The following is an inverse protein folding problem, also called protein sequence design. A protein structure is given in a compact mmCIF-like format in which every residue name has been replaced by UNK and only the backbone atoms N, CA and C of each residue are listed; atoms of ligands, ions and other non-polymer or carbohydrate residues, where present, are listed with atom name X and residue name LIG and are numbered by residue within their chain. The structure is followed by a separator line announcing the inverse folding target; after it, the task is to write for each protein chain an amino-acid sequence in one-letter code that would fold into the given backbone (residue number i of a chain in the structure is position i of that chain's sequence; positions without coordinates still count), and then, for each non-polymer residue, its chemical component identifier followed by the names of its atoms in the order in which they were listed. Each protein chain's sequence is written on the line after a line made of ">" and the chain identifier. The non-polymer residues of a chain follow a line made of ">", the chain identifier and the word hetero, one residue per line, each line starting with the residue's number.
data_IF_618800064759
#
_entry.id   IF_618800064759
#
_cell.length_a   1.000
_cell.length_b   1.000
_cell.length_c   1.000
_cell.angle_alpha   90.00
_cell.angle_beta   90.00
_cell.angle_gamma   90.00
#
_symmetry.space_group_name_H-M   'P 1'
#
loop_
_entity.id
_entity.type
_entity.pdbx_description
1 polymer ?
#
# COMPACT_ATOMS: atom_id res chain seq x y z
N UNK A 1 -13.79 11.00 67.46
CA UNK A 1 -14.20 10.53 66.04
C UNK A 1 -13.90 9.33 66.57
N UNK A 2 -15.51 8.56 66.02
CA UNK A 2 -15.53 7.11 65.91
C UNK A 2 -14.49 6.39 64.88
N UNK A 3 -14.07 5.22 66.03
CA UNK A 3 -13.30 4.08 65.05
C UNK A 3 -14.50 3.57 64.27
N UNK A 4 -14.76 3.07 63.09
CA UNK A 4 -15.58 2.19 62.77
C UNK A 4 -14.88 0.57 62.88
N UNK A 5 -15.55 -0.51 63.51
CA UNK A 5 -15.17 -1.60 64.37
C UNK A 5 -15.32 -2.10 62.76
N UNK A 6 -13.74 -2.78 62.23
CA UNK A 6 -13.24 -3.51 61.07
C UNK A 6 -12.61 -4.65 61.98
N UNK A 7 -12.26 -5.85 61.19
CA UNK A 7 -11.32 -7.18 61.12
C UNK A 7 -10.02 -6.58 61.85
N UNK A 8 -9.67 -6.73 62.89
CA UNK A 8 -8.05 -6.52 62.69
C UNK A 8 -7.32 -7.45 62.47
N UNK A 9 -7.19 -8.36 61.78
CA UNK A 9 -6.77 -9.66 61.14
C UNK A 9 -6.52 -9.23 60.02
N UNK A 10 -7.43 -8.75 59.06
CA UNK A 10 -7.64 -7.90 57.48
C UNK A 10 -7.20 -6.98 57.78
N UNK A 11 -7.02 -6.04 58.81
CA UNK A 11 -6.34 -4.77 58.74
C UNK A 11 -4.88 -5.02 58.53
N UNK A 12 -4.42 -6.28 59.43
CA UNK A 12 -3.20 -6.77 59.46
C UNK A 12 -2.20 -6.51 58.55
N UNK A 13 -3.37 -7.70 57.74
CA UNK A 13 -2.89 -8.18 56.27
C UNK A 13 -2.95 -7.23 55.26
N UNK A 14 -3.82 -6.05 55.22
CA UNK A 14 -3.50 -4.93 53.98
C UNK A 14 -2.30 -3.95 54.68
N UNK A 15 -2.02 -3.78 56.03
CA UNK A 15 -1.19 -3.30 56.15
C UNK A 15 0.57 -3.61 55.86
N UNK A 16 1.09 -5.15 56.24
CA UNK A 16 1.63 -6.09 55.35
C UNK A 16 2.19 -5.96 54.13
N UNK A 17 0.93 -5.55 53.44
CA UNK A 17 0.68 -5.56 51.86
C UNK A 17 1.33 -4.24 51.72
N UNK A 18 1.37 -3.12 52.04
CA UNK A 18 2.09 -1.66 52.75
C UNK A 18 0.93 -0.78 51.79
N UNK A 19 -0.45 -0.77 52.52
CA UNK A 19 -1.66 -0.44 52.30
C UNK A 19 -1.67 0.48 53.60
N UNK A 20 -1.63 2.16 53.71
CA UNK A 20 -2.25 2.79 54.96
C UNK A 20 -3.19 2.23 55.32
N UNK A 21 -2.97 2.51 56.88
CA UNK A 21 -4.70 2.14 57.43
C UNK A 21 -5.79 2.73 57.23
N UNK A 22 -5.66 4.13 57.48
CA UNK A 22 -6.86 4.88 57.08
C UNK A 22 -7.57 4.27 55.59
N UNK A 23 -7.06 3.89 54.44
CA UNK A 23 -7.58 3.62 53.27
C UNK A 23 -8.06 1.85 53.45
N UNK A 24 -7.99 1.10 54.48
CA UNK A 24 -7.94 -0.03 54.38
C UNK A 24 -9.25 -0.27 55.19
N UNK A 25 -9.17 0.69 56.43
CA UNK A 25 -10.38 0.53 57.37
C UNK A 25 -11.76 1.20 56.06
N UNK A 26 -11.70 2.06 55.38
CA UNK A 26 -12.19 2.50 54.40
C UNK A 26 -12.83 1.39 53.68
N UNK A 27 -11.88 0.88 52.81
CA UNK A 27 -12.11 -0.47 51.91
C UNK A 27 -12.75 -1.35 52.24
N UNK A 28 -12.38 -1.68 53.66
CA UNK A 28 -13.02 -2.53 54.80
C UNK A 28 -14.35 -2.75 55.39
N UNK A 29 -14.74 -1.38 55.29
CA UNK A 29 -16.04 -0.51 55.81
C UNK A 29 -16.87 -1.09 54.53
N UNK A 30 -16.81 -0.59 53.20
CA UNK A 30 -17.66 -0.63 52.27
C UNK A 30 -17.74 -1.74 51.57
N UNK A 31 -16.60 -3.09 51.67
CA UNK A 31 -16.65 -4.42 51.44
C UNK A 31 -17.21 -5.08 52.04
N UNK A 32 -17.81 -4.41 53.24
CA UNK A 32 -18.81 -5.30 54.27
C UNK A 32 -17.61 -6.19 54.88
N UNK A 33 -16.61 -6.28 55.39
CA UNK A 33 -16.02 -7.30 56.04
C UNK A 33 -15.75 -8.75 55.76
N UNK A 34 -16.56 -9.37 54.65
CA UNK A 34 -16.78 -10.63 54.10
C UNK A 34 -15.27 -10.97 53.38
N UNK A 35 -14.48 -10.42 53.02
CA UNK A 35 -13.36 -11.02 51.92
C UNK A 35 -12.01 -10.03 51.89
N UNK A 36 -11.31 -10.15 51.91
CA UNK A 36 -9.75 -9.46 52.42
C UNK A 36 -9.57 -9.28 50.09
N UNK A 37 -10.12 -10.24 49.43
CA UNK A 37 -9.91 -10.00 47.98
C UNK A 37 -10.46 -8.89 47.37
N UNK A 38 -11.68 -8.46 48.35
CA UNK A 38 -12.79 -7.91 47.96
C UNK A 38 -12.68 -6.24 48.11
N UNK A 39 -11.88 -6.20 49.45
CA UNK A 39 -11.61 -4.92 49.86
C UNK A 39 -10.59 -4.24 49.33
N UNK A 40 -9.52 -5.42 49.13
CA UNK A 40 -8.34 -5.04 47.87
C UNK A 40 -8.79 -4.05 46.58
N UNK A 41 -10.52 -4.79 45.81
CA UNK A 41 -10.73 -4.61 44.82
C UNK A 41 -11.21 -3.22 45.07
N UNK A 42 -11.90 -3.03 45.87
CA UNK A 42 -12.24 -1.78 46.22
C UNK A 42 -11.81 -0.56 46.35
N UNK A 43 -10.22 -0.97 46.78
CA UNK A 43 -9.04 -0.25 47.21
C UNK A 43 -8.76 0.37 45.93
N UNK A 44 -8.65 -0.48 44.76
CA UNK A 44 -7.48 -0.21 43.63
C UNK A 44 -8.84 0.41 42.67
N UNK A 45 -9.99 0.46 42.98
CA UNK A 45 -11.35 1.05 41.90
C UNK A 45 -11.41 2.41 42.42
N UNK A 46 -10.81 2.68 43.60
CA UNK A 46 -10.80 4.06 44.44
C UNK A 46 -9.98 4.65 44.61
N UNK A 47 -8.69 4.15 44.48
CA UNK A 47 -7.18 4.63 44.89
C UNK A 47 -6.62 6.11 44.59
N UNK A 48 -7.17 6.52 43.45
CA UNK A 48 -7.09 7.61 42.45
C UNK A 48 -8.59 8.79 42.90
N UNK A 49 -9.04 8.73 44.33
CA UNK A 49 -9.86 10.04 44.80
C UNK A 49 -9.61 10.37 45.70
N UNK A 50 -9.59 11.83 46.01
CA UNK A 50 -9.29 12.50 46.65
C UNK A 50 -9.80 12.73 47.90
N UNK A 51 -10.76 11.78 48.39
CA UNK A 51 -11.64 11.96 49.62
C UNK A 51 -11.12 10.20 50.74
N UNK A 52 -10.37 9.39 49.46
CA UNK A 52 -10.10 8.03 49.99
C UNK A 52 -9.18 8.31 51.47
N UNK A 53 -8.67 9.38 51.81
CA UNK A 53 -8.00 9.53 53.02
C UNK A 53 -8.81 9.50 53.76
N UNK A 54 -10.07 10.50 53.71
CA UNK A 54 -11.12 10.57 54.82
C UNK A 54 -11.92 9.56 55.77
N UNK A 55 -11.71 9.26 57.21
CA UNK A 55 -12.17 8.32 57.60
C UNK A 55 -13.83 8.06 57.56
N UNK A 56 -14.80 7.37 57.35
CA UNK A 56 -16.05 7.14 56.80
C UNK A 56 -16.71 7.51 58.76
N UNK A 57 -17.63 8.21 58.24
CA UNK A 57 -18.26 9.09 59.98
C UNK A 57 -19.29 7.85 60.01
N UNK A 58 -19.55 6.84 59.64
CA UNK A 58 -21.13 6.23 60.26
C UNK A 58 -20.49 4.62 60.20
N UNK A 59 -21.18 4.18 61.64
CA UNK A 59 -20.96 2.71 61.34
C UNK A 59 -21.90 2.38 61.19
N UNK A 60 -21.43 1.19 60.07
CA UNK A 60 -22.84 0.09 59.60
C UNK A 60 -22.23 -1.43 60.41
N UNK A 61 -23.46 -1.61 61.35
CA UNK A 61 -23.06 -2.90 61.99
C UNK A 61 -23.77 -3.65 60.72
N UNK A 62 -22.52 -4.55 60.42
CA UNK A 62 -22.93 -6.09 59.79
C UNK A 62 -22.51 -7.21 60.67
N UNK A 63 -23.70 -8.19 60.82
CA UNK A 63 -23.32 -9.07 62.30
C UNK A 63 -22.29 -9.94 61.38
N UNK A 64 -21.43 -10.55 62.25
CA UNK A 64 -20.41 -11.46 61.67
C UNK A 64 -21.10 -12.79 61.74
N UNK A 65 -21.53 -13.45 60.43
CA UNK A 65 -21.74 -15.20 61.06
C UNK A 65 -21.00 -15.50 60.36
N UNK A 66 -19.58 -16.80 60.90
CA UNK A 66 -19.14 -17.39 60.66
C UNK A 66 -20.16 -18.91 60.36
N UNK A 67 -20.28 -19.03 59.00
CA UNK A 67 -21.72 -20.60 58.98
C UNK A 67 -20.27 -21.24 58.17
N UNK A 68 -20.48 -22.34 59.15
CA UNK A 68 -19.81 -23.89 58.48
C UNK A 68 -21.47 -24.16 57.91
N UNK A 69 -21.26 -25.25 57.10
CA UNK A 69 -21.61 -26.31 56.01
C UNK A 69 -22.78 -26.13 56.20
N UNK A 70 -23.88 -26.06 56.06
CA UNK A 70 -25.46 -26.75 56.13
C UNK A 70 -26.06 -26.74 54.59
N UNK A 71 -26.15 -27.78 53.71
CA UNK A 71 -27.14 -27.57 52.74
C UNK A 71 -27.91 -28.45 53.11
N UNK A 72 -29.24 -28.18 53.00
CA UNK A 72 -30.41 -28.44 52.64
C UNK A 72 -31.78 -27.93 52.72
N UNK A 73 -32.55 -27.92 51.56
CA UNK A 73 -33.73 -27.26 51.24
C UNK A 73 -33.66 -25.92 50.28
N UNK A 74 -33.19 -25.81 49.21
CA UNK A 74 -33.23 -25.00 47.91
C UNK A 74 -33.67 -25.54 46.22
N UNK A 75 -34.17 -26.91 46.70
CA UNK A 75 -34.34 -27.50 45.17
C UNK A 75 -35.66 -27.53 44.51
N UNK A 76 -36.16 -26.58 44.73
CA UNK A 76 -37.52 -26.74 43.33
C UNK A 76 -37.52 -25.10 42.82
N UNK A 77 -36.83 -24.28 42.84
CA UNK A 77 -36.98 -23.08 42.25
C UNK A 77 -35.60 -22.69 41.10
N UNK A 78 -34.88 -23.92 41.39
CA UNK A 78 -33.75 -23.95 40.28
C UNK A 78 -33.97 -24.29 38.90
N UNK A 79 -35.08 -25.69 38.83
CA UNK A 79 -34.89 -25.99 37.22
C UNK A 79 -35.47 -25.35 36.22
N UNK A 80 -36.23 -24.06 36.38
CA UNK A 80 -36.71 -23.44 35.22
C UNK A 80 -35.71 -22.07 34.92
N UNK A 81 -34.75 -21.70 36.02
CA UNK A 81 -33.61 -20.71 35.86
C UNK A 81 -32.13 -21.46 35.35
N UNK A 82 -32.36 -22.45 35.32
CA UNK A 82 -31.19 -23.80 34.68
C UNK A 82 -31.44 -23.56 32.99
N UNK A 83 -32.67 -24.09 32.89
CA UNK A 83 -33.03 -24.13 31.30
C UNK A 83 -32.95 -22.89 30.89
N UNK A 84 -33.33 -21.50 31.04
CA UNK A 84 -33.02 -20.31 30.43
C UNK A 84 -32.08 -19.90 30.83
N UNK A 85 -30.77 -19.76 31.59
CA UNK A 85 -29.64 -19.33 31.53
C UNK A 85 -28.76 -20.48 30.65
N UNK A 86 -29.27 -21.46 30.62
CA UNK A 86 -28.29 -22.53 29.83
C UNK A 86 -28.85 -22.21 28.18
N UNK A 87 -29.93 -21.51 28.21
CA UNK A 87 -30.42 -21.19 26.26
C UNK A 87 -29.52 -20.11 26.36
N UNK A 88 -29.75 -18.51 27.58
CA UNK A 88 -29.05 -17.46 27.64
C UNK A 88 -27.42 -17.83 26.76
N UNK A 89 -26.96 -18.88 27.90
CA UNK A 89 -25.67 -18.60 27.71
C UNK A 89 -24.92 -19.60 26.16
N UNK A 90 -26.25 -20.50 25.02
CA UNK A 90 -25.83 -21.15 23.94
C UNK A 90 -26.46 -20.04 23.14
N UNK A 91 -27.08 -18.60 23.12
CA UNK A 91 -27.69 -17.77 22.73
C UNK A 91 -26.45 -17.00 22.33
N UNK A 92 -26.10 -16.59 23.66
CA UNK A 92 -24.45 -15.84 23.93
C UNK A 92 -23.53 -16.22 23.17
N UNK A 93 -23.36 -17.38 23.00
CA UNK A 93 -22.55 -18.23 22.45
C UNK A 93 -22.32 -18.06 21.30
N UNK A 94 -23.40 -18.14 20.62
CA UNK A 94 -23.81 -18.59 18.87
C UNK A 94 -23.40 -16.97 18.48
N UNK A 95 -24.35 -16.13 19.08
CA UNK A 95 -24.07 -14.41 18.88
C UNK A 95 -22.68 -13.82 19.16
N UNK A 96 -21.96 -14.53 19.77
CA UNK A 96 -20.26 -14.35 19.81
C UNK A 96 -19.88 -14.56 18.98
N UNK A 97 -20.07 -16.11 18.45
CA UNK A 97 -19.36 -16.72 17.28
C UNK A 97 -19.54 -15.59 15.99
N UNK A 98 -20.86 -15.45 15.52
CA UNK A 98 -21.55 -15.03 14.54
C UNK A 98 -20.86 -13.18 14.21
N UNK A 99 -20.69 -12.71 15.91
CA UNK A 99 -20.06 -11.48 15.43
C UNK A 99 -18.19 -11.36 15.52
N UNK A 100 -18.01 -12.60 15.64
CA UNK A 100 -16.48 -12.53 15.25
C UNK A 100 -15.92 -13.17 13.83
N UNK A 101 -17.39 -14.28 13.17
CA UNK A 101 -17.51 -14.54 12.05
C UNK A 101 -17.54 -13.37 11.30
N UNK A 102 -18.68 -12.15 11.76
CA UNK A 102 -18.60 -10.81 10.88
C UNK A 102 -17.75 -9.51 10.81
N UNK A 103 -16.69 -9.91 12.22
CA UNK A 103 -15.57 -9.12 12.19
C UNK A 103 -14.54 -9.66 11.09
N UNK A 104 -14.10 -10.99 11.64
CA UNK A 104 -13.03 -11.18 10.64
C UNK A 104 -13.65 -10.90 8.65
N UNK A 105 -14.54 -11.13 8.54
CA UNK A 105 -15.50 -11.23 7.12
C UNK A 105 -15.16 -9.73 6.84
N UNK A 106 -15.04 -8.61 7.61
CA UNK A 106 -14.95 -7.00 7.37
C UNK A 106 -13.33 -6.69 7.67
N UNK A 107 -12.66 -7.80 7.90
CA UNK A 107 -10.86 -7.22 7.81
C UNK A 107 -10.47 -8.31 6.96
N UNK A 108 -11.07 -9.21 6.33
CA UNK A 108 -11.04 -9.91 4.80
C UNK A 108 -11.16 -9.00 3.82
N UNK A 109 -12.64 -8.52 3.75
CA UNK A 109 -12.59 -7.44 2.78
C UNK A 109 -12.10 -6.10 3.02
N UNK A 110 -11.30 -5.73 4.22
CA UNK A 110 -10.54 -4.52 4.03
C UNK A 110 -9.12 -5.18 3.61
N UNK A 111 -8.71 -5.77 3.89
CA UNK A 111 -7.40 -6.41 3.23
C UNK A 111 -7.28 -6.60 1.67
N UNK A 112 -8.42 -7.16 1.67
CA UNK A 112 -8.63 -7.46 -0.31
C UNK A 112 -8.67 -5.73 -1.02
N UNK A 113 -9.23 -5.06 -0.38
CA UNK A 113 -9.09 -3.90 -0.83
C UNK A 113 -7.70 -2.58 -1.10
N UNK A 114 -6.96 -3.07 0.09
CA UNK A 114 -5.84 -2.49 0.18
C UNK A 114 -4.70 -3.68 -0.85
N UNK A 115 -4.80 -4.58 -1.16
CA UNK A 115 -4.10 -5.18 -1.93
C UNK A 115 -4.53 -5.08 -3.29
N UNK A 116 -6.20 -4.71 -3.60
CA UNK A 116 -6.31 -4.07 -5.06
C UNK A 116 -5.95 -2.61 -5.24
N UNK A 117 -5.50 -1.95 -4.13
CA UNK A 117 -4.80 -0.72 -4.04
C UNK A 117 -3.47 -0.63 -4.35
N UNK A 118 -3.02 -1.47 -3.53
CA UNK A 118 -1.33 -1.93 -4.06
C UNK A 118 -1.09 -2.12 -5.35
N UNK A 119 -2.15 -3.18 -5.96
CA UNK A 119 -2.50 -3.58 -7.65
C UNK A 119 -2.43 -2.47 -8.26
N UNK A 120 -3.59 -1.31 -8.00
CA UNK A 120 -3.23 -0.16 -8.84
C UNK A 120 -2.78 0.30 -8.94
N UNK A 121 -1.53 0.89 -7.68
CA UNK A 121 -0.33 1.73 -7.87
C UNK A 121 0.46 1.24 -8.71
N UNK A 122 0.77 -0.14 -8.43
CA UNK A 122 1.84 -0.69 -8.92
C UNK A 122 1.55 -1.12 -11.10
N UNK A 123 0.39 -1.26 -11.24
CA UNK A 123 -0.03 -1.18 -12.79
C UNK A 123 -0.03 0.40 -13.41
N UNK A 124 -0.28 1.52 -12.78
CA UNK A 124 -0.22 2.81 -13.00
C UNK A 124 1.29 3.08 -13.32
N UNK A 125 2.20 2.40 -12.17
CA UNK A 125 3.44 2.97 -12.33
C UNK A 125 4.47 2.06 -13.65
N UNK A 126 3.54 0.73 -13.69
CA UNK A 126 4.38 0.07 -14.90
C UNK A 126 3.54 0.24 -16.58
N UNK A 127 2.42 0.78 -16.29
CA UNK A 127 2.12 2.05 -17.48
C UNK A 127 2.55 2.99 -17.63
N UNK A 128 2.91 3.78 -17.29
CA UNK A 128 3.79 4.71 -16.97
C UNK A 128 4.90 4.58 -17.49
N UNK A 129 6.03 3.86 -16.77
CA UNK A 129 7.31 3.29 -17.48
C UNK A 129 7.15 2.79 -18.57
N UNK A 130 6.34 1.90 -19.09
CA UNK A 130 6.14 1.07 -20.30
C UNK A 130 5.71 2.52 -21.23
N UNK A 131 5.07 3.29 -21.34
CA UNK A 131 4.61 4.44 -22.13
C UNK A 131 6.18 5.29 -22.12
N UNK A 132 6.92 5.80 -21.34
CA UNK A 132 8.36 6.69 -21.21
C UNK A 132 8.85 5.55 -22.30
N UNK A 133 8.92 4.23 -21.89
CA UNK A 133 10.00 2.97 -22.58
C UNK A 133 9.76 3.01 -24.37
N UNK A 134 8.41 3.05 -24.58
CA UNK A 134 8.11 3.65 -25.93
C UNK A 134 8.48 4.81 -26.82
N UNK A 135 7.71 5.75 -26.15
CA UNK A 135 8.57 7.22 -26.47
C UNK A 135 9.86 6.89 -26.82
N UNK A 136 10.80 6.53 -25.73
CA UNK A 136 12.14 6.90 -25.97
C UNK A 136 12.60 5.62 -27.38
N UNK A 137 11.77 4.83 -27.25
CA UNK A 137 12.25 3.62 -29.01
C UNK A 137 11.70 4.46 -29.69
N UNK A 138 10.41 5.09 -30.01
CA UNK A 138 10.40 5.73 -30.85
C UNK A 138 11.50 7.02 -31.40
N UNK A 139 12.40 7.56 -30.39
CA UNK A 139 13.05 8.34 -30.94
C UNK A 139 14.27 7.60 -31.54
N UNK A 140 14.40 6.42 -30.64
CA UNK A 140 15.81 5.64 -30.61
C UNK A 140 15.77 5.25 -32.25
N UNK A 141 14.96 5.14 -32.71
CA UNK A 141 13.88 4.26 -33.96
C UNK A 141 13.94 5.33 -34.88
N UNK A 142 13.31 7.03 -34.87
CA UNK A 142 13.35 7.62 -35.55
C UNK A 142 15.10 8.81 -35.80
N UNK A 143 15.75 8.23 -34.83
CA UNK A 143 17.50 8.61 -34.89
C UNK A 143 18.10 7.47 -36.11
N UNK A 144 17.76 6.30 -35.97
CA UNK A 144 18.55 5.28 -36.58
C UNK A 144 17.70 5.36 -38.29
N UNK A 145 16.81 5.81 -37.95
CA UNK A 145 16.27 5.77 -39.39
C UNK A 145 16.45 7.30 -39.97
N UNK A 146 16.85 8.32 -39.45
CA UNK A 146 17.16 9.31 -39.81
C UNK A 146 18.64 9.28 -40.17
N UNK A 147 19.25 8.23 -39.32
CA UNK A 147 20.96 8.34 -39.89
C UNK A 147 20.97 7.23 -40.91
N UNK A 148 20.06 6.24 -41.44
CA UNK A 148 20.20 5.78 -42.61
C UNK A 148 19.81 6.71 -44.21
N UNK A 149 18.63 7.65 -43.65
CA UNK A 149 18.26 8.68 -44.59
C UNK A 149 19.40 8.82 -44.96
N UNK A 150 20.18 9.57 -43.99
CA UNK A 150 21.43 10.27 -44.67
C UNK A 150 22.65 9.60 -45.16
N UNK A 151 22.87 8.44 -45.33
CA UNK A 151 23.68 8.01 -45.61
C UNK A 151 23.30 7.57 -46.69
N UNK A 152 21.80 6.92 -47.12
CA UNK A 152 21.30 6.99 -48.75
C UNK A 152 21.23 8.09 -49.35
N UNK A 153 21.30 9.33 -48.88
CA UNK A 153 20.91 10.22 -49.83
C UNK A 153 22.59 11.07 -49.92
N UNK A 154 23.40 10.50 -49.03
CA UNK A 154 24.61 11.04 -49.66
C UNK A 154 25.17 9.52 -50.22
N UNK A 155 24.88 8.51 -50.80
CA UNK A 155 25.10 7.72 -51.56
C UNK A 155 24.61 7.88 -53.35
N UNK A 156 23.00 8.54 -53.41
CA UNK A 156 22.18 8.80 -54.07
C UNK A 156 22.82 10.34 -54.96
N UNK A 157 23.62 11.02 -53.67
CA UNK A 157 23.97 12.55 -54.44
C UNK A 157 25.32 12.30 -54.93
N UNK A 158 25.98 11.22 -54.53
CA UNK A 158 27.60 10.27 -55.57
C UNK A 158 27.06 9.97 -56.22
N UNK A 159 25.68 9.20 -56.91
CA UNK A 159 25.50 8.80 -57.86
C UNK A 159 25.02 9.82 -58.99
N UNK A 160 24.72 10.81 -58.35
CA UNK A 160 24.04 11.93 -59.02
C UNK A 160 25.40 12.14 -60.01
N UNK A 161 26.28 12.70 -59.08
CA UNK A 161 27.79 13.24 -59.95
C UNK A 161 28.11 12.12 -60.71
N UNK A 162 28.42 11.08 -60.16
CA UNK A 162 29.07 9.85 -61.45
C UNK A 162 27.95 9.80 -62.48
N UNK A 163 26.61 10.23 -62.87
CA UNK A 163 25.98 9.89 -63.94
C UNK A 163 26.52 11.72 -65.01
N UNK A 164 26.07 12.42 -64.25
CA UNK A 164 26.53 13.86 -64.61
C UNK A 164 28.16 13.95 -65.31
N UNK A 165 28.95 13.76 -64.62
CA UNK A 165 30.27 12.99 -65.42
C UNK A 165 30.21 12.66 -66.46
N UNK A 166 29.62 11.19 -66.17
CA UNK A 166 29.32 10.33 -67.87
C UNK A 166 29.05 11.34 -68.52
N UNK A 167 27.86 11.90 -68.15
CA UNK A 167 26.62 12.56 -69.34
C UNK A 167 27.63 13.64 -69.90
N UNK A 168 28.72 14.31 -68.96
CA UNK A 168 29.32 15.44 -69.26
C UNK A 168 30.46 14.72 -70.59
N UNK A 169 30.93 13.60 -70.44
CA UNK A 169 31.61 12.96 -70.61
C UNK A 169 31.66 12.50 -72.54
N UNK A 170 30.11 11.99 -72.55
CA UNK A 170 29.57 11.47 -73.59
C UNK A 170 29.09 12.55 -74.34
N UNK A 171 28.84 13.83 -74.08
CA UNK A 171 28.75 15.27 -74.47
C UNK A 171 29.47 15.61 -75.15
N UNK A 172 30.88 15.40 -74.62
CA UNK A 172 32.33 16.01 -74.99
C UNK A 172 32.57 14.79 -75.93
N UNK A 173 32.17 13.62 -76.02
CA UNK A 173 32.65 12.61 -77.10
C UNK A 173 32.05 13.20 -78.46
N UNK A 174 30.64 13.29 -77.75
CA UNK A 174 29.75 14.03 -79.13
C UNK A 174 30.44 14.54 -80.16
N UNK A 175 30.48 16.11 -78.76
CA UNK A 175 31.15 17.14 -79.49
C UNK A 175 32.09 17.21 -80.77
N UNK A 176 33.40 16.83 -79.85
CA UNK A 176 34.00 16.27 -81.05
C UNK A 176 34.09 15.19 -82.03
N UNK A 177 33.15 14.48 -82.35
CA UNK A 177 32.85 13.75 -83.28
C UNK A 177 32.54 14.52 -84.20
N UNK A 178 31.10 15.48 -83.87
CA UNK A 178 30.75 16.05 -84.39
C UNK A 178 31.81 17.39 -85.56
N UNK A 179 32.70 17.56 -84.75
CA UNK A 179 33.27 19.07 -84.85
C UNK A 179 34.84 18.11 -86.10
N UNK A 180 34.80 16.67 -85.48
CA UNK A 180 35.86 15.89 -86.41
C UNK A 180 34.88 15.45 -87.57
N UNK A 181 34.34 14.84 -87.77
CA UNK A 181 32.92 15.07 -89.20
C UNK A 181 32.64 16.16 -90.14
N UNK A 182 32.43 17.61 -89.23
CA UNK A 182 32.58 18.65 -90.06
C UNK A 182 33.98 19.16 -90.25
N UNK A 183 35.33 19.21 -89.70
CA UNK A 183 36.08 19.44 -90.02
C UNK A 183 36.80 18.32 -91.59
N UNK A 184 35.83 17.18 -91.28
CA UNK A 184 36.74 16.48 -92.50
C UNK A 184 35.89 16.46 -94.07
N UNK A 185 34.30 16.79 -93.52
CA UNK A 185 33.42 17.28 -94.62
C UNK A 185 33.88 18.13 -95.56
N UNK A 186 34.60 19.35 -94.49
CA UNK A 186 34.78 21.04 -95.14
C UNK A 186 35.89 20.80 -96.33
N UNK A 187 36.84 19.67 -95.47
CA UNK A 187 37.96 19.32 -96.28
C UNK A 187 37.93 18.81 -97.72
N UNK A 188 36.88 17.79 -97.26
CA UNK A 188 36.13 17.04 -98.69
C UNK A 188 36.18 18.20 -99.70
N UNK A 189 34.98 19.00 -99.35
CA UNK A 189 34.52 19.95 -100.08
C UNK A 189 35.41 20.71 -100.95
N UNK A 190 36.60 21.44 -100.21
CA UNK A 190 38.00 21.73 -100.47
C UNK A 190 38.39 20.94 -101.71
N UNK A 191 39.02 20.07 -101.33
CA UNK A 191 39.07 19.24 -101.96
C UNK A 191 38.54 19.32 -103.66
N UNK A 192 37.13 18.92 -103.61
CA UNK A 192 36.32 18.91 -105.09
C UNK A 192 36.26 19.79 -105.23
N UNK A 193 36.29 21.27 -104.76
CA UNK A 193 36.14 22.51 -105.59
C UNK A 193 37.57 22.36 -106.17
N UNK A 194 38.81 22.56 -105.61
CA UNK A 194 39.90 22.78 -106.48
C UNK A 194 39.91 21.91 -106.99
N UNK A 195 39.67 20.43 -107.41
CA UNK A 195 39.61 19.07 -107.83
C UNK A 195 38.80 19.91 -109.54
N UNK A 196 37.95 20.88 -109.47
CA UNK A 196 36.57 21.02 -110.72
C UNK A 196 37.51 22.54 -110.91
N UNK A 197 38.46 23.58 -110.44
CA UNK A 197 38.87 24.34 -110.99
C UNK A 197 40.20 24.34 -111.55
N UNK A 198 40.67 23.18 -111.54
CA UNK A 198 42.12 22.84 -112.21
C UNK A 198 41.92 21.79 -113.06
N UNK A 199 40.80 21.10 -113.54
CA UNK A 199 40.57 20.66 -114.53
C UNK A 199 39.69 20.53 -115.33
N UNK A 200 39.37 22.18 -116.11
CA UNK A 200 38.74 23.03 -117.35
C UNK A 200 39.87 23.60 -117.42
#
# INVERSE_FOLDING_TARGET
>A
MAVPQVDKKMLGELEVMGFPAVRSIRALHYSGNSNLESAINWLLEHESDPDIDQLPLVSREISIECGDTSNEVRNSAQGMRTHAQERKSEEQATAGSQKEISQVERELNANEHEEEDRKRVLALHKSKRDEEEKSRGRIRNQLQEDKRERIQAAKDVMEAKRTLEENQRKRWVSYSTHVGYFRSNATHIFYFQLRCTHGC
#
